data_IF_513952765256
#
_entry.id   IF_513952765256
#
_cell.length_a   1.000
_cell.length_b   1.000
_cell.length_c   1.000
_cell.angle_alpha   90.00
_cell.angle_beta   90.00
_cell.angle_gamma   90.00
#
_symmetry.space_group_name_H-M   'P 1'
#
loop_
_entity.id
_entity.type
_entity.pdbx_description
1 polymer ?
#
# COMPACT_ATOMS: atom_id res chain seq x y z
N UNK A 1 9.43 15.84 -3.87
CA UNK A 1 8.96 14.83 -2.44
C UNK A 1 9.04 13.17 -2.99
N UNK A 2 9.28 12.67 -2.41
CA UNK A 2 9.55 11.23 -2.67
C UNK A 2 8.67 10.48 -3.17
N UNK A 3 7.57 10.96 -3.73
CA UNK A 3 6.63 10.21 -4.06
C UNK A 3 5.51 9.01 -2.93
N UNK A 4 5.25 9.86 -1.28
CA UNK A 4 4.48 9.33 -0.31
C UNK A 4 3.60 9.44 0.13
N UNK A 5 3.04 10.59 -1.33
CA UNK A 5 1.18 10.66 -1.18
C UNK A 5 0.89 10.50 -2.89
N UNK A 6 -0.11 9.97 -2.65
CA UNK A 6 -1.08 9.35 -3.91
C UNK A 6 -2.50 9.54 -3.72
N UNK A 7 -3.40 10.26 -4.52
CA UNK A 7 -4.78 10.24 -5.09
C UNK A 7 -4.84 9.65 -5.76
N UNK A 8 -6.78 9.39 -6.36
CA UNK A 8 -7.24 9.61 -7.86
C UNK A 8 -8.40 9.44 -7.75
N UNK A 9 -9.22 9.47 -8.60
CA UNK A 9 -10.94 9.53 -8.28
C UNK A 9 -11.01 8.11 -9.04
N UNK A 10 -12.28 7.89 -7.88
CA UNK A 10 -12.72 6.75 -8.02
C UNK A 10 -14.29 6.69 -8.06
N UNK A 11 -15.15 7.22 -9.21
CA UNK A 11 -16.58 7.29 -9.26
C UNK A 11 -16.50 8.76 -9.48
N UNK A 12 -17.59 9.36 -8.37
CA UNK A 12 -17.37 10.96 -7.83
C UNK A 12 -16.88 10.53 -6.30
N UNK A 13 -16.00 10.56 -5.88
CA UNK A 13 -15.15 10.18 -5.14
C UNK A 13 -13.95 10.25 -4.99
N UNK A 14 -13.19 10.39 -3.93
CA UNK A 14 -11.13 10.55 -3.96
C UNK A 14 -11.34 10.00 -3.31
N UNK A 15 -9.82 8.82 -3.49
CA UNK A 15 -9.03 7.58 -2.89
C UNK A 15 -7.85 8.47 -2.75
N UNK A 16 -7.45 9.47 -1.15
CA UNK A 16 -6.29 9.81 -0.96
C UNK A 16 -5.94 8.96 0.14
N UNK A 17 -4.24 8.70 0.05
CA UNK A 17 -3.22 8.06 1.83
C UNK A 17 -1.89 8.44 0.97
N UNK A 18 -1.27 7.79 1.75
CA UNK A 18 0.38 8.29 2.14
C UNK A 18 1.13 8.45 3.27
N UNK A 19 1.90 9.27 3.49
CA UNK A 19 2.30 10.04 4.24
C UNK A 19 2.87 9.47 5.44
N UNK A 20 3.39 8.29 5.31
CA UNK A 20 4.10 6.80 6.12
C UNK A 20 5.75 7.92 6.52
N UNK A 21 5.99 8.54 6.11
CA UNK A 21 7.00 9.22 6.12
C UNK A 21 7.12 10.03 7.19
N UNK A 22 6.13 10.76 7.87
CA UNK A 22 6.15 11.64 8.43
C UNK A 22 6.63 10.62 10.25
N UNK A 23 6.15 9.63 10.32
CA UNK A 23 6.62 8.67 11.26
C UNK A 23 6.90 7.41 10.81
N UNK A 24 8.36 6.95 10.81
CA UNK A 24 8.07 5.85 9.60
C UNK A 24 8.16 4.41 11.09
N UNK A 25 8.57 5.14 11.86
CA UNK A 25 8.84 4.52 13.57
C UNK A 25 7.42 4.23 13.94
N UNK A 26 6.72 5.07 14.32
CA UNK A 26 5.09 4.46 14.65
C UNK A 26 4.36 3.89 13.81
N UNK A 27 4.71 4.28 12.05
CA UNK A 27 4.02 3.41 11.10
C UNK A 27 5.07 1.87 10.33
N UNK A 28 5.72 2.16 11.07
CA UNK A 28 6.15 0.10 10.68
C UNK A 28 5.70 -0.84 12.36
N UNK A 29 4.43 -0.90 11.46
CA UNK A 29 3.35 -1.79 12.68
C UNK A 29 2.71 -3.02 11.81
N UNK A 30 2.29 -4.18 12.62
CA UNK A 30 1.58 -4.81 12.52
C UNK A 30 -0.19 -4.82 12.83
N UNK A 31 -0.59 -4.00 13.89
CA UNK A 31 -1.63 -3.12 14.02
C UNK A 31 -2.10 -2.43 13.53
N UNK A 32 -3.60 -2.43 13.50
CA UNK A 32 -4.49 -1.65 12.47
C UNK A 32 -4.84 -0.69 13.10
N UNK A 33 -4.66 0.86 12.61
CA UNK A 33 -5.37 2.33 13.30
C UNK A 33 -4.92 3.28 12.49
N UNK A 34 -5.38 4.25 13.05
CA UNK A 34 -5.24 5.25 12.12
C UNK A 34 -4.15 6.35 12.82
N UNK A 35 -3.72 6.88 12.67
CA UNK A 35 -2.41 8.07 13.31
C UNK A 35 -2.98 9.61 12.96
N UNK A 36 -3.52 9.99 14.20
CA UNK A 36 -3.74 11.80 13.96
C UNK A 36 -2.35 12.57 12.88
N UNK A 37 -1.38 12.54 13.17
CA UNK A 37 0.06 12.81 12.54
C UNK A 37 -0.81 12.87 10.90
N UNK A 38 -0.69 11.19 10.29
CA UNK A 38 -0.87 11.33 8.57
C UNK A 38 -2.18 11.83 8.75
N UNK A 39 -3.42 11.47 9.57
CA UNK A 39 -4.70 11.67 9.32
C UNK A 39 -4.63 13.61 8.87
N UNK A 40 -4.24 14.30 9.78
CA UNK A 40 -4.45 15.82 9.44
C UNK A 40 -3.49 15.88 8.32
N UNK A 41 -2.74 15.64 7.96
CA UNK A 41 -1.51 15.88 6.67
C UNK A 41 -2.27 15.08 5.23
N UNK A 42 -2.63 14.40 5.18
CA UNK A 42 -4.07 13.65 4.50
C UNK A 42 -4.97 15.18 4.20
N UNK A 43 -5.41 15.10 5.29
CA UNK A 43 -6.71 16.03 5.28
C UNK A 43 -6.33 17.49 4.98
N UNK A 44 -5.03 17.91 5.60
CA UNK A 44 -4.60 19.35 5.02
C UNK A 44 -3.75 19.41 3.10
N UNK A 45 -3.49 18.34 2.81
CA UNK A 45 -3.56 18.18 1.52
C UNK A 45 -4.85 18.23 0.71
N UNK A 46 -5.60 17.28 0.90
CA UNK A 46 -6.85 17.42 0.35
C UNK A 46 -7.99 18.83 0.09
N UNK A 47 -7.69 19.55 1.61
CA UNK A 47 -8.13 20.93 1.88
C UNK A 47 -7.27 21.88 0.96
N UNK A 48 -6.09 22.49 1.18
CA UNK A 48 -5.17 23.12 0.71
C UNK A 48 -4.86 22.94 -0.96
N UNK A 49 -5.09 21.75 -1.62
CA UNK A 49 -4.21 21.41 -2.48
C UNK A 49 -5.20 21.26 -3.74
N UNK A 50 -5.96 20.09 -3.08
CA UNK A 50 -6.53 18.77 -4.31
C UNK A 50 -7.33 19.52 -4.34
N UNK A 51 -8.77 20.09 -3.09
CA UNK A 51 -10.22 20.55 -3.20
C UNK A 51 -9.80 21.82 -2.76
N UNK A 52 -9.57 23.00 -3.10
CA UNK A 52 -8.96 24.20 -2.46
C UNK A 52 -10.77 25.00 -2.22
N UNK A 53 -11.28 24.81 -3.28
CA UNK A 53 -12.62 25.24 -3.16
C UNK A 53 -14.16 24.68 -3.15
N UNK A 54 -13.43 23.18 -3.08
CA UNK A 54 -14.52 22.39 -3.57
C UNK A 54 -15.11 21.82 -1.75
N UNK A 55 -16.17 21.86 -1.26
CA UNK A 55 -16.57 21.41 -0.26
C UNK A 55 -17.19 19.74 0.13
N UNK A 56 -16.30 19.27 0.87
CA UNK A 56 -16.36 17.61 1.05
C UNK A 56 -16.55 17.27 2.48
N UNK A 57 -17.01 15.62 2.41
CA UNK A 57 -16.90 15.02 3.43
C UNK A 57 -16.20 13.92 3.05
N UNK A 58 -15.42 13.43 4.75
CA UNK A 58 -14.79 12.08 4.70
C UNK A 58 -16.27 11.16 4.96
N UNK A 59 -16.04 9.97 3.62
CA UNK A 59 -16.94 9.04 3.84
C UNK A 59 -16.70 7.83 4.89
N UNK A 60 -14.95 7.70 4.25
CA UNK A 60 -14.54 6.98 4.93
C UNK A 60 -13.20 7.16 5.86
N UNK A 61 -12.33 6.28 6.09
CA UNK A 61 -10.80 6.23 6.79
C UNK A 61 -10.90 5.21 7.31
N UNK A 62 -9.39 3.86 6.77
CA UNK A 62 -8.61 3.00 7.34
C UNK A 62 -7.46 2.73 6.87
N UNK A 63 -6.92 1.90 7.74
CA UNK A 63 -5.45 1.61 7.23
C UNK A 63 -5.28 0.27 6.38
N UNK A 64 -4.39 -0.07 6.05
CA UNK A 64 -3.84 -1.50 5.47
C UNK A 64 -2.02 -1.83 6.06
N UNK A 65 -2.21 -2.58 6.33
CA UNK A 65 -0.67 -4.08 6.76
C UNK A 65 0.31 -3.63 5.23
N UNK A 66 1.34 -3.45 4.90
CA UNK A 66 2.04 -3.04 3.67
C UNK A 66 3.33 -3.80 4.14
N UNK A 67 3.79 -4.91 3.60
CA UNK A 67 4.68 -5.32 3.68
C UNK A 67 6.14 -5.29 2.86
N UNK A 68 7.18 -4.22 3.39
CA UNK A 68 8.14 -3.39 2.98
C UNK A 68 9.59 -4.17 2.85
N UNK A 69 10.49 -4.54 2.75
CA UNK A 69 11.55 -4.92 3.16
C UNK A 69 12.84 -3.92 1.83
N UNK A 70 14.25 -4.35 2.41
CA UNK A 70 15.26 -3.79 1.64
C UNK A 70 15.28 -3.99 0.58
N UNK A 71 14.86 -4.84 -0.38
CA UNK A 71 14.31 -5.01 -1.78
C UNK A 71 13.29 -5.23 -2.27
N UNK A 72 13.16 -4.18 -2.92
CA UNK A 72 11.83 -3.61 -4.03
C UNK A 72 11.28 -4.65 -4.75
N UNK A 73 11.93 -5.98 -5.16
CA UNK A 73 11.52 -7.19 -5.64
C UNK A 73 10.72 -8.13 -4.73
N UNK A 74 9.47 -8.67 -4.83
CA UNK A 74 8.68 -9.72 -3.82
C UNK A 74 9.66 -10.77 -4.19
N UNK A 75 9.04 -11.26 -2.46
CA UNK A 75 9.54 -12.70 -2.76
C UNK A 75 8.65 -13.53 -3.23
N UNK A 76 9.95 -14.58 -4.36
CA UNK A 76 8.81 -15.71 -4.80
C UNK A 76 9.60 -16.86 -4.74
N UNK A 77 9.22 -17.77 -4.26
CA UNK A 77 9.96 -19.29 -3.52
C UNK A 77 9.00 -20.21 -3.05
N UNK A 78 9.50 -21.82 -3.31
CA UNK A 78 9.79 -22.86 -2.03
C UNK A 78 9.91 -22.08 -0.97
N UNK A 79 9.15 -22.05 -0.11
CA UNK A 79 9.39 -21.27 1.58
C UNK A 79 9.94 -22.98 2.38
N UNK A 80 9.25 -24.06 1.69
CA UNK A 80 9.12 -25.47 2.84
C UNK A 80 9.07 -26.38 1.35
N UNK A 81 9.33 -27.49 1.59
CA UNK A 81 8.61 -29.20 0.11
C UNK A 81 6.88 -28.58 -0.29
N UNK A 82 6.89 -28.31 -0.68
CA UNK A 82 5.47 -28.01 -1.49
C UNK A 82 5.03 -27.22 -0.71
N UNK A 83 5.53 -25.87 -0.70
CA UNK A 83 4.96 -25.00 -0.01
C UNK A 83 5.54 -23.86 -0.59
N UNK A 84 4.88 -23.04 -1.38
CA UNK A 84 5.26 -21.81 -2.21
C UNK A 84 4.88 -20.31 -1.38
N UNK A 85 5.55 -19.20 -1.60
CA UNK A 85 4.85 -18.31 -1.58
C UNK A 85 4.95 -17.14 -2.18
N UNK A 86 4.45 -15.95 -2.43
CA UNK A 86 4.84 -14.45 -3.32
C UNK A 86 4.27 -13.48 -2.49
N UNK A 87 5.44 -13.25 -1.72
CA UNK A 87 4.89 -12.31 -0.27
C UNK A 87 6.41 -10.80 -0.90
N UNK A 88 5.01 -9.93 0.29
CA UNK A 88 6.53 -8.65 0.45
C UNK A 88 6.69 -7.66 -1.15
N UNK A 89 5.13 -7.69 -1.42
CA UNK A 89 4.97 -6.79 -2.76
C UNK A 89 5.81 -5.61 -3.00
N UNK A 90 5.54 -4.52 -1.53
CA UNK A 90 6.72 -3.24 -1.12
C UNK A 90 5.34 -2.08 -1.67
N UNK A 91 4.15 -2.28 -1.24
CA UNK A 91 3.54 -1.61 -1.88
C UNK A 91 3.11 -1.85 -3.20
N UNK A 92 2.93 -2.54 -3.79
CA UNK A 92 3.35 -2.27 -5.55
C UNK A 92 2.09 -3.89 -5.70
N UNK A 93 1.58 -4.27 -5.01
CA UNK A 93 0.84 -5.67 -5.28
C UNK A 93 -0.22 -5.70 -5.98
N UNK A 94 -0.46 -4.34 -6.36
CA UNK A 94 -2.04 -4.64 -7.11
C UNK A 94 -1.45 -4.13 -8.46
N UNK A 95 -0.17 -3.82 -8.98
CA UNK A 95 0.12 -3.73 -9.93
C UNK A 95 0.90 -4.83 -10.57
N UNK A 96 2.07 -5.39 -9.48
CA UNK A 96 2.82 -6.57 -10.03
C UNK A 96 1.83 -8.01 -9.16
N UNK A 97 0.80 -8.43 -9.32
CA UNK A 97 -0.11 -9.12 -8.72
C UNK A 97 -0.30 -10.15 -9.42
N UNK A 98 -0.78 -10.23 -10.79
CA UNK A 98 -0.92 -11.04 -11.94
C UNK A 98 0.53 -11.84 -12.26
N UNK A 99 2.03 -10.80 -12.67
CA UNK A 99 2.94 -11.53 -12.64
C UNK A 99 3.43 -12.41 -11.60
N UNK A 100 3.53 -11.80 -10.22
CA UNK A 100 3.85 -12.32 -9.34
C UNK A 100 3.25 -13.45 -9.07
N UNK A 101 2.18 -13.92 -9.16
CA UNK A 101 1.38 -14.87 -9.16
C UNK A 101 1.85 -16.03 -10.06
N UNK A 102 1.54 -15.71 -11.36
CA UNK A 102 1.88 -16.61 -12.26
C UNK A 102 3.17 -17.05 -11.87
N UNK A 103 4.50 -16.52 -11.68
CA UNK A 103 5.85 -17.03 -11.08
C UNK A 103 5.69 -18.21 -10.47
N UNK A 104 5.11 -17.64 -9.34
CA UNK A 104 4.64 -19.17 -8.16
C UNK A 104 4.05 -19.80 -8.60
N UNK A 105 3.11 -19.66 -9.45
CA UNK A 105 2.40 -20.65 -10.18
C UNK A 105 3.28 -21.63 -10.96
N UNK A 106 4.46 -21.03 -11.58
CA UNK A 106 5.32 -22.08 -12.58
C UNK A 106 6.60 -22.82 -11.51
N UNK A 107 6.72 -22.34 -10.33
CA UNK A 107 7.52 -22.92 -9.16
C UNK A 107 6.99 -23.96 -8.44
N UNK A 108 5.15 -24.03 -8.91
CA UNK A 108 4.40 -25.08 -8.33
C UNK A 108 4.59 -26.35 -9.14
N UNK A 109 4.37 -25.92 -10.95
CA UNK A 109 4.28 -26.67 -12.08
C UNK A 109 5.69 -27.64 -11.91
N UNK A 110 6.98 -27.18 -11.97
CA UNK A 110 7.71 -27.35 -11.98
C UNK A 110 8.60 -28.43 -10.96
N UNK A 111 7.59 -28.60 -10.41
CA UNK A 111 7.72 -29.28 -8.58
C UNK A 111 7.14 -30.38 -8.53
N UNK A 112 5.73 -30.28 -9.80
CA UNK A 112 5.29 -31.85 -10.14
C UNK A 112 6.57 -33.16 -10.74
#
# INVERSE_FOLDING_TARGET
>A
DKGFYYFRNIDDRILLGGGRNLDFKTEETTAFGETDLVQNSLFKLLKEVILPETGFTIEHKWSGIMAFGPQLAPIIKEAKPNVFCAVRCNGMGIAIGSQTGEEAGNLVLESL
#
